data_IF_888964906763
#
_entry.id   IF_888964906763
#
_cell.length_a   1.000
_cell.length_b   1.000
_cell.length_c   1.000
_cell.angle_alpha   90.00
_cell.angle_beta   90.00
_cell.angle_gamma   90.00
#
_symmetry.space_group_name_H-M   'P 1'
#
loop_
_entity.id
_entity.type
_entity.pdbx_description
1 polymer ?
#
# COMPACT_ATOMS: atom_id res chain seq x y z
N UNK A 1 -11.69 -46.47 15.05
CA UNK A 1 -11.82 -44.83 15.12
C UNK A 1 -10.61 -44.05 15.30
N UNK A 2 -9.45 -44.62 14.65
CA UNK A 2 -8.36 -43.28 14.97
C UNK A 2 -7.80 -43.02 13.24
N UNK A 3 -8.64 -43.60 12.21
CA UNK A 3 -8.19 -43.25 10.45
C UNK A 3 -8.67 -41.60 10.69
N UNK A 4 -10.10 -41.51 11.48
CA UNK A 4 -10.46 -39.89 10.80
C UNK A 4 -9.86 -38.96 11.82
N UNK A 5 -9.51 -38.75 12.79
CA UNK A 5 -8.56 -37.91 13.08
C UNK A 5 -7.27 -37.38 12.72
N UNK A 6 -6.25 -38.02 11.71
CA UNK A 6 -5.92 -37.63 10.91
C UNK A 6 -5.89 -37.07 9.73
N UNK A 7 -7.02 -36.93 9.03
CA UNK A 7 -7.34 -36.55 7.92
C UNK A 7 -8.05 -35.52 8.60
N UNK A 8 -8.44 -35.07 9.64
CA UNK A 8 -9.15 -33.71 10.07
C UNK A 8 -7.34 -32.79 10.39
N UNK A 9 -6.57 -33.37 10.70
CA UNK A 9 -5.41 -32.75 10.93
C UNK A 9 -4.57 -32.32 9.66
N UNK A 10 -4.89 -33.23 8.93
CA UNK A 10 -3.83 -33.05 7.33
C UNK A 10 -4.52 -31.90 6.72
N UNK A 11 -6.23 -31.41 6.66
CA UNK A 11 -6.81 -30.83 6.49
C UNK A 11 -6.71 -29.48 6.59
N UNK A 12 -6.52 -29.15 8.50
CA UNK A 12 -6.00 -28.34 9.00
C UNK A 12 -4.87 -27.65 8.12
N UNK A 13 -3.45 -28.68 8.45
CA UNK A 13 -2.34 -28.17 8.00
C UNK A 13 -2.50 -27.48 6.12
N UNK A 14 -3.38 -27.94 5.46
CA UNK A 14 -3.21 -26.90 4.42
C UNK A 14 -3.82 -25.92 3.56
N UNK A 15 -4.79 -25.26 5.22
CA UNK A 15 -5.08 -23.78 5.43
C UNK A 15 -4.71 -22.82 5.49
N UNK A 16 -3.30 -23.25 6.26
CA UNK A 16 -2.23 -22.14 6.45
C UNK A 16 -1.24 -21.56 5.65
N UNK A 17 -1.34 -22.04 4.46
CA UNK A 17 0.17 -21.87 3.46
C UNK A 17 -0.14 -20.98 2.43
N UNK A 18 -1.06 -21.11 1.92
CA UNK A 18 -1.58 -19.71 0.98
C UNK A 18 -2.93 -18.68 1.17
N UNK A 19 -2.36 -18.03 2.01
CA UNK A 19 -2.56 -16.65 1.86
C UNK A 19 -1.65 -15.57 1.26
N UNK A 20 -1.56 -16.10 -0.03
CA UNK A 20 -0.94 -15.60 -1.40
C UNK A 20 -1.76 -15.80 -2.12
N UNK A 21 -2.52 -14.60 -2.31
CA UNK A 21 -4.12 -14.79 -3.40
C UNK A 21 -3.15 -15.00 -4.54
N UNK A 22 -3.36 -15.70 -5.35
CA UNK A 22 -3.19 -16.14 -6.34
C UNK A 22 -3.83 -15.67 -7.57
N UNK A 23 -3.56 -14.48 -8.58
CA UNK A 23 -4.04 -13.87 -9.37
C UNK A 23 -5.73 -14.73 -10.13
N UNK A 24 -6.86 -14.74 -9.99
CA UNK A 24 -7.64 -15.43 -10.80
C UNK A 24 -7.33 -14.95 -11.99
N UNK A 25 -7.58 -16.23 -13.02
CA UNK A 25 -7.49 -16.04 -14.70
C UNK A 25 -6.42 -15.26 -15.16
N UNK A 26 -4.97 -15.75 -14.94
CA UNK A 26 -4.44 -14.97 -16.49
C UNK A 26 -3.75 -13.87 -16.46
N UNK A 27 -4.74 -12.77 -15.41
CA UNK A 27 -4.18 -11.17 -15.52
C UNK A 27 -2.85 -11.06 -14.52
N UNK A 28 -2.07 -10.89 -15.40
CA UNK A 28 -0.46 -10.28 -15.11
C UNK A 28 0.09 -9.06 -14.13
N UNK A 29 0.33 -9.59 -13.05
CA UNK A 29 1.02 -8.41 -12.29
C UNK A 29 2.10 -7.63 -12.42
N UNK A 30 2.37 -6.86 -12.91
CA UNK A 30 3.46 -6.50 -12.89
C UNK A 30 3.67 -5.24 -12.10
N UNK A 31 4.90 -5.53 -11.14
CA UNK A 31 5.91 -4.66 -10.68
C UNK A 31 6.37 -3.29 -11.13
N UNK A 32 5.96 -2.39 -10.41
CA UNK A 32 6.16 -1.04 -10.99
C UNK A 32 7.37 -0.48 -10.25
N UNK A 33 7.08 -0.31 -8.76
CA UNK A 33 8.56 -0.17 -8.16
C UNK A 33 8.41 -0.41 -6.61
N UNK A 34 9.34 0.10 -6.04
CA UNK A 34 9.30 -0.28 -4.73
C UNK A 34 10.31 0.21 -4.32
N UNK A 35 10.35 1.04 -2.44
CA UNK A 35 10.81 1.91 -1.74
C UNK A 35 11.33 1.18 -0.80
N UNK A 36 12.47 0.96 -0.52
CA UNK A 36 13.31 0.27 1.04
C UNK A 36 13.75 1.67 1.55
N UNK A 37 13.85 1.59 2.95
CA UNK A 37 13.85 2.54 3.76
C UNK A 37 15.18 1.37 5.01
N UNK A 38 16.56 2.16 5.00
CA UNK A 38 17.37 1.10 5.53
C UNK A 38 17.59 -0.72 5.67
N UNK A 39 17.46 -0.93 4.15
CA UNK A 39 17.22 -2.21 3.55
C UNK A 39 15.54 -2.69 3.87
N UNK A 40 14.92 -2.26 4.68
CA UNK A 40 13.91 -2.78 5.01
C UNK A 40 12.32 -2.40 3.86
N UNK A 41 11.54 -3.17 3.66
CA UNK A 41 10.41 -2.65 2.29
C UNK A 41 9.49 -1.93 3.00
N UNK A 42 9.53 -0.32 2.36
CA UNK A 42 8.42 0.41 3.25
C UNK A 42 6.85 0.85 1.97
N UNK A 43 7.45 0.18 0.90
CA UNK A 43 6.15 0.51 -0.04
C UNK A 43 6.65 -0.29 -1.16
N UNK A 44 5.57 -0.44 -2.14
CA UNK A 44 5.73 -0.61 -3.29
C UNK A 44 4.39 -0.72 -4.21
N UNK A 45 4.53 0.09 -5.80
CA UNK A 45 3.51 0.15 -6.63
C UNK A 45 3.59 -1.29 -7.65
N UNK A 46 2.40 -1.40 -7.84
CA UNK A 46 2.05 -2.50 -8.65
C UNK A 46 1.11 -2.40 -9.37
N UNK A 47 0.81 -2.85 -10.55
CA UNK A 47 -0.37 -2.93 -12.19
C UNK A 47 -0.75 -3.99 -12.11
N UNK A 48 -2.05 -3.86 -12.44
CA UNK A 48 -3.15 -4.88 -12.42
C UNK A 48 -4.22 -4.84 -13.50
N UNK A 49 -3.71 -4.73 -14.95
CA UNK A 49 -4.57 -4.27 -16.07
C UNK A 49 -4.46 -2.80 -15.86
N UNK A 50 -5.59 -2.18 -15.82
CA UNK A 50 -5.72 -0.80 -15.00
C UNK A 50 -5.40 -0.16 -14.27
N UNK A 51 -5.66 -0.91 -13.37
CA UNK A 51 -5.36 -0.34 -11.83
C UNK A 51 -3.98 -0.73 -10.99
N UNK A 52 -3.86 0.21 -10.00
CA UNK A 52 -2.46 0.36 -9.43
C UNK A 52 -3.05 -0.16 -8.29
N UNK A 53 -2.03 -0.37 -7.61
CA UNK A 53 -1.54 -1.44 -5.96
C UNK A 53 -0.58 -0.81 -5.32
N UNK A 54 -0.92 0.25 -4.26
CA UNK A 54 -0.01 0.63 -3.27
C UNK A 54 0.45 -0.68 -2.18
N UNK A 55 1.15 -1.47 -2.33
CA UNK A 55 1.38 -1.72 -1.08
C UNK A 55 2.35 -1.48 -0.16
N UNK A 56 2.01 -1.44 1.17
CA UNK A 56 2.79 -0.28 2.32
C UNK A 56 2.77 -1.41 3.17
N UNK A 57 4.26 -0.71 4.26
CA UNK A 57 4.45 -1.26 5.89
C UNK A 57 3.82 -0.50 6.39
N UNK A 58 2.70 -1.06 7.55
CA UNK A 58 2.17 0.01 8.72
C UNK A 58 3.32 0.54 9.40
N UNK A 59 3.86 1.30 9.99
CA UNK A 59 4.70 2.21 10.76
C UNK A 59 4.39 2.28 12.19
N UNK A 60 3.28 2.00 11.98
CA UNK A 60 2.63 2.26 13.61
C UNK A 60 2.53 0.80 14.27
N UNK A 61 3.09 -0.29 13.25
CA UNK A 61 3.16 -1.43 13.80
C UNK A 61 3.91 -2.51 13.45
N UNK A 62 5.34 -1.92 13.57
CA UNK A 62 6.60 -2.02 13.40
C UNK A 62 7.02 -3.63 13.57
N UNK A 63 6.27 -4.17 14.71
CA UNK A 63 7.39 -5.21 15.44
C UNK A 63 6.40 -6.52 14.72
N UNK A 64 5.20 -6.33 13.95
CA UNK A 64 3.70 -6.85 12.94
C UNK A 64 4.44 -6.72 11.43
N UNK A 65 4.92 -7.88 10.69
CA UNK A 65 5.45 -7.76 9.65
C UNK A 65 4.23 -7.74 8.59
N UNK A 66 2.95 -7.26 9.08
CA UNK A 66 1.28 -6.77 8.11
C UNK A 66 2.33 -5.43 6.73
N UNK A 67 1.82 -6.10 5.74
CA UNK A 67 1.76 -5.27 4.58
C UNK A 67 0.13 -4.95 4.36
N UNK A 68 0.17 -3.66 4.52
CA UNK A 68 -1.36 -2.95 3.81
C UNK A 68 -1.80 -2.83 2.57
N UNK A 69 -2.56 -2.70 1.59
CA UNK A 69 -2.90 -2.33 0.10
C UNK A 69 -4.17 -1.37 0.17
N UNK A 70 -3.43 -0.72 -0.59
CA UNK A 70 -4.47 0.72 -1.49
C UNK A 70 -4.80 0.47 -3.11
N UNK A 71 -5.69 0.02 -3.24
CA UNK A 71 -6.08 0.07 -4.55
C UNK A 71 -6.66 1.26 -5.09
N UNK A 72 -5.77 1.79 -5.85
CA UNK A 72 -5.84 3.22 -6.68
C UNK A 72 -6.82 2.77 -8.24
N UNK A 73 -7.68 3.30 -8.74
CA UNK A 73 -8.48 3.28 -9.99
C UNK A 73 -7.88 4.10 -11.06
N UNK A 74 -7.68 3.22 -11.77
CA UNK A 74 -7.01 3.58 -13.15
C UNK A 74 -5.61 4.99 -13.06
N UNK A 75 -5.45 5.41 -13.95
CA UNK A 75 -3.72 6.48 -14.09
C UNK A 75 -4.51 7.87 -13.59
N UNK A 76 -5.67 8.20 -13.68
CA UNK A 76 -6.27 9.30 -13.26
C UNK A 76 -6.01 9.79 -11.97
N UNK A 77 -6.44 8.33 -11.40
CA UNK A 77 -6.74 8.27 -9.34
C UNK A 77 -5.20 8.47 -9.14
N UNK A 78 -4.14 7.15 -9.82
CA UNK A 78 -2.78 7.48 -9.47
C UNK A 78 -2.11 9.05 -9.77
N UNK A 79 -2.48 9.60 -10.48
CA UNK A 79 -1.81 11.48 -11.09
C UNK A 79 -2.46 11.83 -9.48
N UNK A 80 -3.99 12.38 -9.82
CA UNK A 80 -4.29 12.62 -8.00
C UNK A 80 -3.78 12.07 -7.06
N UNK A 81 -4.10 11.19 -6.52
CA UNK A 81 -3.23 10.70 -5.30
C UNK A 81 -1.84 11.41 -5.38
N UNK A 82 -0.57 11.55 -6.28
CA UNK A 82 0.74 12.16 -6.42
C UNK A 82 0.47 13.20 -6.34
N UNK A 83 -0.18 13.72 -6.81
CA UNK A 83 -0.69 15.66 -6.95
C UNK A 83 -1.19 16.13 -5.71
N UNK A 84 -2.10 15.40 -4.69
CA UNK A 84 -2.37 15.12 -3.61
C UNK A 84 -1.31 15.77 -2.50
N UNK A 85 -0.14 14.78 -2.67
CA UNK A 85 0.66 14.45 -1.45
C UNK A 85 1.46 15.75 -1.89
N UNK A 86 2.22 15.99 -3.46
CA UNK A 86 3.11 16.91 -3.62
C UNK A 86 2.57 18.17 -3.24
N UNK A 87 0.89 18.29 -3.21
CA UNK A 87 0.59 20.13 -3.09
C UNK A 87 0.71 19.81 -1.45
N UNK A 88 0.34 19.01 -0.71
CA UNK A 88 0.77 19.38 0.43
C UNK A 88 1.74 19.27 1.18
N UNK A 89 3.23 18.53 0.67
CA UNK A 89 4.73 19.01 1.07
C UNK A 89 4.55 20.30 0.34
N UNK A 90 4.07 21.24 -0.19
CA UNK A 90 4.89 22.52 -1.05
C UNK A 90 4.10 23.30 -0.27
N UNK A 91 2.99 22.89 -0.48
CA UNK A 91 1.68 24.11 0.54
C UNK A 91 1.90 24.46 2.05
N UNK A 92 2.80 23.43 2.77
CA UNK A 92 2.25 23.12 3.85
C UNK A 92 1.27 23.15 5.02
N UNK A 93 -0.13 22.57 3.91
CA UNK A 93 -1.61 22.60 4.02
C UNK A 93 -1.85 21.10 4.49
N UNK A 94 -2.57 21.30 5.92
CA UNK A 94 -3.27 19.84 5.87
C UNK A 94 -4.21 19.65 4.87
N UNK A 95 -4.09 18.24 4.68
CA UNK A 95 -5.23 17.60 3.51
C UNK A 95 -5.81 16.61 4.07
N UNK A 96 -6.73 16.06 3.08
CA UNK A 96 -7.47 14.72 3.54
C UNK A 96 -8.17 14.58 1.70
N UNK A 97 -8.30 13.23 1.29
CA UNK A 97 -9.05 12.57 0.30
C UNK A 97 -9.36 11.26 0.58
N UNK A 98 -10.47 10.90 -0.31
CA UNK A 98 -11.12 9.38 -0.13
C UNK A 98 -10.46 8.97 -1.46
N UNK A 99 -10.04 7.71 -1.02
CA UNK A 99 -9.35 6.64 -2.31
C UNK A 99 -9.77 5.22 -1.47
N UNK A 100 -10.41 4.76 -2.31
CA UNK A 100 -10.69 3.09 -2.59
C UNK A 100 -11.79 2.89 -0.86
N UNK A 101 -12.88 3.54 -0.49
CA UNK A 101 -13.36 4.09 0.68
C UNK A 101 -12.33 4.36 2.00
N UNK A 102 -11.24 4.40 1.91
CA UNK A 102 -10.30 5.06 3.21
C UNK A 102 -10.07 6.33 2.91
N UNK A 103 -10.52 6.67 4.23
CA UNK A 103 -9.83 8.47 3.72
C UNK A 103 -8.01 8.58 4.30
N UNK A 104 -7.35 9.32 3.27
CA UNK A 104 -5.93 9.35 4.09
C UNK A 104 -5.84 10.72 4.02
N UNK A 105 -5.15 11.30 5.20
CA UNK A 105 -5.36 12.55 5.81
C UNK A 105 -3.56 12.33 6.04
N UNK A 106 -3.17 13.98 5.24
CA UNK A 106 -2.20 13.97 4.66
C UNK A 106 -1.43 14.95 5.74
N UNK A 107 -0.35 15.06 6.52
CA UNK A 107 -0.18 16.24 7.79
C UNK A 107 1.33 16.46 7.52
N UNK A 108 1.90 17.66 7.04
CA UNK A 108 3.02 18.12 6.89
C UNK A 108 3.62 18.10 7.60
N UNK A 109 5.18 17.98 7.37
CA UNK A 109 6.39 17.95 8.40
C UNK A 109 7.13 19.01 7.90
N UNK A 110 7.82 19.26 9.27
CA UNK A 110 9.15 20.60 9.30
C UNK A 110 10.11 20.41 7.96
N UNK A 111 10.31 18.51 7.95
CA UNK A 111 11.71 18.61 7.20
C UNK A 111 11.31 18.51 5.77
N UNK A 112 10.29 18.86 5.46
CA UNK A 112 9.91 18.85 4.03
C UNK A 112 9.24 17.77 3.26
N UNK A 113 8.51 17.17 4.11
CA UNK A 113 7.80 16.08 3.90
C UNK A 113 6.26 16.00 4.20
N UNK A 114 5.78 14.30 3.87
CA UNK A 114 4.33 14.77 4.46
C UNK A 114 4.18 13.08 5.39
N UNK A 115 3.57 13.04 6.65
CA UNK A 115 2.99 11.55 6.92
C UNK A 115 1.51 11.63 6.15
N UNK A 116 1.44 9.86 5.93
CA UNK A 116 0.47 9.98 5.51
C UNK A 116 -0.41 8.60 6.13
N UNK A 117 -1.34 9.55 6.86
CA UNK A 117 -2.34 8.36 7.47
C UNK A 117 -3.37 7.95 6.78
N UNK A 118 -4.03 6.93 7.35
CA UNK A 118 -4.74 5.87 6.49
C UNK A 118 -6.02 5.91 7.55
N UNK A 119 -7.28 5.81 7.34
CA UNK A 119 -8.33 5.68 7.94
C UNK A 119 -9.02 4.58 7.01
N UNK A 120 -9.15 4.01 7.20
CA UNK A 120 -10.25 2.88 7.28
C UNK A 120 -11.12 3.11 8.43
N UNK A 121 -12.95 2.33 8.26
CA UNK A 121 -14.01 2.17 8.92
C UNK A 121 -13.56 2.25 10.58
N UNK A 122 -13.05 1.35 10.79
CA UNK A 122 -12.25 1.51 11.99
C UNK A 122 -10.85 1.67 12.64
N UNK A 123 -10.52 1.69 11.49
CA UNK A 123 -9.11 1.40 11.69
C UNK A 123 -7.84 2.46 11.56
N UNK A 124 -6.58 3.05 11.81
CA UNK A 124 -5.90 3.93 11.33
C UNK A 124 -4.41 3.07 11.70
N UNK A 125 -3.92 3.40 10.09
CA UNK A 125 -2.90 2.78 9.50
C UNK A 125 -1.41 4.17 9.38
N UNK A 126 -0.78 3.92 9.07
CA UNK A 126 -0.02 4.85 8.66
C UNK A 126 1.25 4.35 7.67
N UNK A 127 0.91 5.07 6.36
CA UNK A 127 2.10 5.04 5.62
C UNK A 127 3.82 5.81 6.12
N UNK A 128 3.95 6.20 7.53
CA UNK A 128 4.59 7.33 7.64
C UNK A 128 5.10 8.56 6.84
N UNK A 129 6.19 8.59 7.14
CA UNK A 129 6.88 9.71 6.30
C UNK A 129 7.44 9.68 4.95
N UNK A 130 6.64 10.61 3.87
CA UNK A 130 6.86 10.59 2.53
C UNK A 130 7.48 11.90 2.36
N UNK A 131 9.06 12.09 1.70
CA UNK A 131 9.57 13.00 0.69
C UNK A 131 9.60 13.28 -0.42
N UNK A 132 9.68 14.10 -1.31
CA UNK A 132 9.36 13.80 -2.67
C UNK A 132 9.97 13.39 -3.36
N UNK A 133 11.20 12.84 -3.03
CA UNK A 133 12.74 11.74 -4.16
C UNK A 133 11.76 10.57 -3.41
N UNK A 134 11.29 10.26 -1.96
CA UNK A 134 10.70 9.18 -2.10
C UNK A 134 8.99 8.64 -3.21
N UNK A 135 8.45 10.04 -2.60
CA UNK A 135 7.28 9.74 -3.52
C UNK A 135 7.51 9.66 -4.93
N UNK A 136 8.45 10.11 -6.04
CA UNK A 136 9.13 10.40 -6.92
C UNK A 136 9.14 8.84 -7.38
N UNK A 137 10.36 7.91 -6.27
CA UNK A 137 11.02 6.55 -6.31
C UNK A 137 9.48 5.67 -6.64
N UNK A 138 8.07 5.89 -5.51
CA UNK A 138 6.96 5.25 -5.63
C UNK A 138 6.35 5.31 -6.53
N UNK A 139 6.20 6.35 -7.17
CA UNK A 139 5.28 6.78 -8.45
C UNK A 139 5.92 7.69 -9.21
N UNK A 140 6.63 6.37 -9.96
CA UNK A 140 7.78 7.53 -11.21
C UNK A 140 7.29 8.19 -12.19
N UNK A 141 7.62 9.68 -12.51
CA UNK A 141 6.68 10.14 -13.69
C UNK A 141 6.24 9.49 -15.16
N UNK A 142 7.69 8.61 -15.55
CA UNK A 142 7.56 7.49 -15.98
C UNK A 142 6.56 6.83 -16.76
N UNK A 143 5.64 6.54 -15.17
CA UNK A 143 4.59 5.54 -15.31
C UNK A 143 2.86 6.54 -15.68
N UNK A 144 3.40 7.79 -15.11
CA UNK A 144 1.95 8.62 -15.70
C UNK A 144 1.92 9.47 -16.61
N UNK A 145 2.76 9.76 -17.51
CA UNK A 145 2.80 9.62 -19.04
C UNK A 145 2.23 9.01 -19.76
#
# INVERSE_FOLDING_TARGET
MKPLLIAIIALLAITNANSQTKPLNGTKTVKVSTVREKSNFKAGLSKIDSDYFITYRDVKYETMSSNEIIKIWGIDKLKEFKQSIVKVIKSNELSAFKLDGKTLSLVTHKSKGAYINILDKYMKFEMGFWSLKKLEKLIPGSELD
#
